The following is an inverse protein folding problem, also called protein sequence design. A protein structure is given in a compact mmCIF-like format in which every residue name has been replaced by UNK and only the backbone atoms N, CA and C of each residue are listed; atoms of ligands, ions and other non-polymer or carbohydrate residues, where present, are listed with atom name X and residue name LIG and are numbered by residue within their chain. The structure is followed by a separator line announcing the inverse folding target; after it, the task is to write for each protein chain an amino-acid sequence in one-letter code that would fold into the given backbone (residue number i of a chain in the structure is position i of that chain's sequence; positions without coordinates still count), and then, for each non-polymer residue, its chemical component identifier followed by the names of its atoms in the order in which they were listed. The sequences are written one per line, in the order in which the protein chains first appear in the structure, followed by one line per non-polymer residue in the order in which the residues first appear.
data_IF_053654994061
#
_entry.id   IF_053654994061
#
_cell.length_a   1.000
_cell.length_b   1.000
_cell.length_c   1.000
_cell.angle_alpha   90.00
_cell.angle_beta   90.00
_cell.angle_gamma   90.00
#
_symmetry.space_group_name_H-M   'P 1'
#
loop_
_entity.id
_entity.type
_entity.pdbx_description
1 polymer ?
#
# COMPACT_ATOMS: atom_id res chain seq x y z
N UNK A 1 3.38 -12.15 -4.09
CA UNK A 1 2.42 -11.08 -4.40
C UNK A 1 1.30 -12.19 -4.86
N UNK A 2 -0.13 -11.11 -4.47
CA UNK A 2 -1.42 -12.37 -4.42
C UNK A 2 -2.26 -11.07 -5.82
N UNK A 3 -1.91 -10.08 -5.79
CA UNK A 3 -2.41 -9.47 -6.97
C UNK A 3 -1.74 -7.73 -7.30
N UNK A 4 -1.44 -7.79 -8.64
CA UNK A 4 -0.64 -6.52 -9.32
C UNK A 4 -1.24 -5.56 -9.67
N UNK A 5 -0.89 -4.23 -9.58
CA UNK A 5 -1.25 -3.28 -10.32
C UNK A 5 -1.69 -3.29 -11.82
N UNK A 6 -3.11 -2.78 -11.35
CA UNK A 6 -3.39 -2.92 -12.77
C UNK A 6 -4.92 -3.37 -12.84
N UNK A 7 -5.53 -4.05 -14.27
CA UNK A 7 -6.87 -4.35 -14.12
C UNK A 7 -7.02 -6.31 -13.77
N UNK A 8 -8.02 -6.32 -13.37
CA UNK A 8 -7.81 -7.50 -12.64
C UNK A 8 -9.82 -8.16 -12.61
N UNK A 9 -9.90 -9.17 -12.90
CA UNK A 9 -11.20 -9.33 -12.47
C UNK A 9 -11.44 -9.52 -10.76
N UNK A 10 -12.98 -9.05 -10.72
CA UNK A 10 -13.24 -8.55 -8.85
C UNK A 10 -12.85 -10.03 -8.12
N UNK A 11 -12.36 -10.42 -6.75
CA UNK A 11 -11.68 -11.10 -6.33
C UNK A 11 -12.74 -11.13 -4.88
N UNK A 12 -13.67 -10.36 -4.88
CA UNK A 12 -14.33 -10.39 -3.89
C UNK A 12 -15.52 -9.49 -4.24
N UNK A 13 -16.50 -10.02 -3.36
CA UNK A 13 -17.93 -8.75 -3.28
C UNK A 13 -17.06 -7.41 -3.04
N UNK A 14 -17.32 -6.33 -3.26
CA UNK A 14 -17.50 -4.89 -3.62
C UNK A 14 -15.70 -4.49 -3.66
N UNK A 15 -15.20 -5.53 -4.26
CA UNK A 15 -14.03 -5.12 -4.66
C UNK A 15 -13.87 -4.66 -6.37
N UNK A 16 -13.17 -3.66 -6.87
CA UNK A 16 -13.27 -3.43 -8.12
C UNK A 16 -12.34 -4.33 -9.13
N UNK A 17 -12.67 -4.02 -10.33
CA UNK A 17 -11.75 -4.40 -11.38
C UNK A 17 -10.54 -3.59 -11.95
N UNK A 18 -10.49 -2.52 -11.19
CA UNK A 18 -9.28 -1.74 -11.31
C UNK A 18 -8.86 -1.80 -10.10
N UNK A 19 -7.51 -2.48 -9.66
CA UNK A 19 -6.78 -2.78 -8.38
C UNK A 19 -5.54 -1.49 -8.59
N UNK A 20 -5.53 -0.43 -7.87
CA UNK A 20 -4.89 0.39 -7.91
C UNK A 20 -3.50 0.39 -6.57
N UNK A 21 -3.16 -1.02 -6.77
CA UNK A 21 -2.08 -1.26 -5.36
C UNK A 21 -1.57 -2.84 -6.23
N UNK A 22 -0.62 -2.72 -4.73
CA UNK A 22 -0.08 -4.32 -4.63
C UNK A 22 -0.46 -4.93 -3.60
N UNK A 23 -0.65 -6.53 -3.75
CA UNK A 23 -1.47 -7.14 -2.55
C UNK A 23 0.01 -8.07 -2.48
N UNK A 24 -0.19 -7.54 -1.54
CA UNK A 24 1.37 -8.25 -0.24
C UNK A 24 0.57 -9.56 0.50
N UNK A 25 0.96 -10.82 0.15
CA UNK A 25 0.76 -12.16 1.15
C UNK A 25 1.22 -12.81 1.96
N UNK A 26 0.98 -13.13 2.85
CA UNK A 26 1.98 -13.92 4.17
C UNK A 26 1.36 -15.08 3.62
N UNK A 27 2.41 -16.19 2.68
CA UNK A 27 2.17 -17.76 2.92
C UNK A 27 2.00 -18.53 4.31
N UNK A 28 2.63 -18.08 5.03
CA UNK A 28 3.01 -19.09 6.23
C UNK A 28 1.63 -18.41 7.22
N UNK A 29 1.45 -17.52 7.61
CA UNK A 29 -0.32 -17.27 8.63
C UNK A 29 -0.81 -15.76 8.17
N UNK A 30 -2.07 -15.91 7.52
CA UNK A 30 -2.29 -14.78 6.94
C UNK A 30 -2.39 -13.26 8.05
N UNK A 31 -3.08 -13.42 9.02
CA UNK A 31 -3.12 -12.26 9.54
C UNK A 31 -2.19 -11.82 11.18
N UNK A 32 -2.02 -10.79 11.59
CA UNK A 32 -1.68 -10.52 12.78
C UNK A 32 0.16 -9.95 12.40
N UNK A 33 0.32 -10.00 11.44
CA UNK A 33 2.03 -9.71 10.41
C UNK A 33 2.33 -8.34 11.01
N UNK A 34 3.41 -7.69 11.58
CA UNK A 34 3.52 -6.64 11.39
C UNK A 34 3.81 -6.09 10.36
N UNK A 35 3.13 -4.92 10.35
CA UNK A 35 3.18 -3.91 8.82
C UNK A 35 3.81 -2.65 9.38
N UNK A 36 5.15 -2.61 8.29
CA UNK A 36 6.05 -1.34 8.50
C UNK A 36 5.88 -0.04 7.43
N UNK A 37 6.04 0.90 7.83
CA UNK A 37 6.03 1.44 6.71
C UNK A 37 7.25 2.00 5.63
N UNK A 38 6.64 1.74 4.20
CA UNK A 38 7.77 1.58 3.47
C UNK A 38 8.32 3.13 3.23
N UNK A 39 7.73 4.22 3.39
CA UNK A 39 8.46 5.31 3.42
C UNK A 39 8.22 6.54 4.69
N UNK A 40 9.16 7.37 4.92
CA UNK A 40 8.65 8.17 6.07
C UNK A 40 7.65 9.27 5.90
N UNK A 41 6.99 9.84 6.66
CA UNK A 41 6.17 11.03 6.63
C UNK A 41 5.19 11.29 7.76
N UNK A 42 4.32 11.55 7.49
CA UNK A 42 2.93 12.38 8.80
C UNK A 42 1.87 10.88 8.61
N UNK A 43 1.24 9.92 9.68
CA UNK A 43 -0.26 9.61 9.06
C UNK A 43 -0.78 10.43 9.26
N UNK A 44 -1.98 10.87 7.45
CA UNK A 44 -2.58 11.51 7.43
C UNK A 44 -4.33 11.05 7.46
N UNK A 45 -4.50 9.64 7.41
CA UNK A 45 -5.42 9.14 7.49
C UNK A 45 -5.56 7.81 8.65
N UNK A 46 -6.87 7.15 9.06
CA UNK A 46 -6.87 6.55 9.67
C UNK A 46 -8.25 5.83 9.36
N UNK A 47 -8.93 5.40 8.67
CA UNK A 47 -10.41 5.37 8.50
C UNK A 47 -10.68 3.50 8.41
N UNK A 48 -11.90 3.24 8.46
CA UNK A 48 -12.07 1.97 8.92
C UNK A 48 -11.51 0.85 7.76
N UNK A 49 -11.18 1.42 6.69
CA UNK A 49 -9.80 0.50 5.64
C UNK A 49 -8.86 1.28 5.43
N UNK A 50 -8.49 2.16 5.61
CA UNK A 50 -7.19 2.92 5.42
C UNK A 50 -6.16 3.40 5.86
N UNK A 51 -4.60 3.32 6.35
CA UNK A 51 -4.11 3.86 7.13
C UNK A 51 -3.23 4.51 5.69
N UNK A 52 -3.14 6.03 6.11
CA UNK A 52 -2.04 6.81 4.74
C UNK A 52 -1.40 7.22 5.49
N UNK A 53 0.03 7.34 4.97
CA UNK A 53 0.98 8.23 4.95
C UNK A 53 1.33 9.27 4.28
N UNK A 54 1.10 10.79 4.41
CA UNK A 54 1.98 11.32 3.28
C UNK A 54 3.44 11.86 3.86
N UNK A 55 4.16 11.32 2.55
CA UNK A 55 5.81 11.91 2.47
C UNK A 55 6.40 13.26 2.61
N UNK A 56 7.13 13.59 3.19
CA UNK A 56 7.80 14.64 3.19
C UNK A 56 7.69 15.76 1.44
N UNK A 57 7.74 14.64 0.43
CA UNK A 57 7.53 15.40 -0.78
C UNK A 57 6.35 15.45 -1.89
N UNK A 58 5.30 15.02 -0.65
CA UNK A 58 3.64 15.30 -0.47
C UNK A 58 3.20 14.03 -1.23
N UNK A 59 3.92 12.88 -1.70
CA UNK A 59 3.07 11.70 -2.21
C UNK A 59 2.36 11.18 -0.86
N UNK A 60 0.91 9.62 -1.30
CA UNK A 60 0.84 9.49 -0.12
C UNK A 60 0.73 7.90 -0.40
N UNK A 61 1.53 6.90 0.51
CA UNK A 61 1.39 6.07 0.75
C UNK A 61 -0.03 5.40 1.47
N UNK A 62 -0.48 4.06 0.89
CA UNK A 62 -1.78 3.74 1.70
C UNK A 62 -1.71 2.44 2.25
N UNK A 63 -1.96 1.91 3.49
CA UNK A 63 -1.65 0.31 3.91
C UNK A 63 -3.35 0.25 4.33
N UNK A 64 -3.93 -0.86 3.34
CA UNK A 64 -5.36 -1.06 3.51
C UNK A 64 -5.27 -2.58 4.35
N UNK A 65 -6.55 -2.75 4.42
CA UNK A 65 -7.22 -4.16 5.42
C UNK A 65 -6.91 -4.16 6.56
N UNK A 66 -5.46 -3.64 7.20
CA UNK A 66 -5.67 -3.51 8.52
C UNK A 66 -7.08 -3.49 9.73
N UNK A 67 -6.84 -4.08 11.10
CA UNK A 67 -8.18 -3.97 11.23
C UNK A 67 -7.37 -2.75 12.29
N UNK A 68 -8.48 -1.20 12.40
CA UNK A 68 -8.14 -0.38 12.95
C UNK A 68 -7.46 -0.84 14.61
N UNK A 69 -8.10 -2.04 15.50
CA UNK A 69 -7.07 -2.18 16.83
C UNK A 69 -6.18 -2.68 16.78
N UNK A 70 -5.15 -2.95 15.74
CA UNK A 70 -3.68 -3.70 15.21
C UNK A 70 -3.14 -2.91 14.89
N UNK A 71 -3.41 -1.42 14.83
CA UNK A 71 -2.85 -0.52 14.46
C UNK A 71 -2.20 0.10 15.44
N UNK A 72 -0.96 0.80 15.42
CA UNK A 72 -0.29 1.35 16.64
C UNK A 72 0.15 2.99 16.47
N UNK A 73 -0.38 3.42 15.60
CA UNK A 73 0.00 4.84 15.36
C UNK A 73 -1.73 5.68 14.96
N UNK A 74 -1.34 7.10 15.38
CA UNK A 74 -2.38 7.35 15.40
C UNK A 74 -2.52 8.92 14.16
N UNK A 75 -3.53 9.69 13.82
CA UNK A 75 -3.40 10.42 13.05
C UNK A 75 -2.25 11.94 13.24
N UNK A 76 -1.52 12.28 12.62
CA UNK A 76 -0.53 12.92 13.09
C UNK A 76 0.49 12.78 14.01
N UNK A 77 0.62 11.04 13.77
CA UNK A 77 2.41 10.54 14.14
C UNK A 77 3.42 11.00 12.85
N UNK A 78 4.36 11.48 13.05
CA UNK A 78 5.77 10.94 12.43
C UNK A 78 6.34 9.85 12.38
N UNK A 79 6.36 9.30 11.28
CA UNK A 79 6.62 7.67 11.37
C UNK A 79 8.01 7.89 10.34
N UNK A 80 8.78 7.25 11.09
CA UNK A 80 10.11 6.80 10.45
C UNK A 80 10.35 5.47 9.11
N UNK A 81 10.71 5.56 8.20
CA UNK A 81 11.18 4.69 7.01
C UNK A 81 11.15 3.13 8.13
N UNK A 82 10.89 1.99 7.53
CA UNK A 82 10.79 0.27 8.39
C UNK A 82 9.93 1.23 9.55
N UNK A 83 9.31 1.51 10.21
CA UNK A 83 9.00 1.84 11.33
C UNK A 83 7.40 1.24 11.23
N UNK A 84 7.08 -0.10 12.67
CA UNK A 84 5.47 -0.46 12.62
C UNK A 84 5.25 0.11 12.18
N UNK A 85 3.63 0.03 12.02
CA UNK A 85 2.90 0.75 11.68
C UNK A 85 1.57 0.08 12.19
N UNK A 86 1.34 -1.11 12.42
CA UNK A 86 0.18 -1.80 12.77
C UNK A 86 0.59 -3.67 12.26
N UNK A 87 -0.53 -4.50 11.94
CA UNK A 87 -0.54 -5.69 12.04
C UNK A 87 -1.51 -6.07 10.69
N UNK A 88 -0.91 -7.02 9.79
CA UNK A 88 -1.87 -7.65 8.81
C UNK A 88 -3.58 -7.96 8.60
N UNK A 89 -4.01 -7.16 8.18
CA UNK A 89 -5.85 -7.80 8.59
C UNK A 89 -6.09 -8.56 7.49
N UNK A 90 -7.83 -8.09 7.37
CA UNK A 90 -8.67 -9.12 6.46
C UNK A 90 -10.10 -7.77 6.36
N UNK A 91 -9.96 -6.77 6.77
CA UNK A 91 -10.93 -5.67 6.72
C UNK A 91 -11.25 -6.18 5.32
N UNK A 92 -12.95 -5.86 5.34
CA UNK A 92 -13.26 -5.97 4.28
C UNK A 92 -12.91 -4.36 2.87
N UNK A 93 -13.38 -4.58 1.76
CA UNK A 93 -13.40 -6.15 0.59
C UNK A 93 -12.02 -6.57 0.43
N UNK A 94 -11.92 -7.82 0.90
CA UNK A 94 -11.12 -8.57 1.16
C UNK A 94 -11.31 -10.37 0.81
N UNK A 95 -10.42 -10.94 0.25
CA UNK A 95 -10.66 -12.49 0.02
C UNK A 95 -9.74 -12.87 0.52
N UNK A 96 -9.38 -12.43 1.52
CA UNK A 96 -8.09 -13.29 2.55
C UNK A 96 -6.83 -12.23 3.03
N UNK A 97 -6.60 -12.37 4.90
CA UNK A 97 -5.24 -11.45 4.57
C UNK A 97 -3.99 -11.35 3.93
N UNK A 98 -4.01 -10.29 3.71
CA UNK A 98 -2.83 -9.43 2.83
C UNK A 98 -2.85 -7.99 3.05
N UNK A 99 -1.45 -7.65 2.55
CA UNK A 99 -1.68 -5.87 2.74
C UNK A 99 -1.57 -5.65 1.48
N UNK A 100 -2.76 -4.96 1.11
CA UNK A 100 -2.99 -3.95 -0.30
C UNK A 100 -2.06 -2.30 0.25
N UNK A 101 -1.27 -2.19 -0.67
CA UNK A 101 -0.28 -0.75 -0.91
C UNK A 101 -0.76 0.21 -1.55
N UNK A 102 -1.07 0.99 -1.86
CA UNK A 102 -1.33 2.12 -2.69
C UNK A 102 -0.26 3.24 -2.47
N UNK A 103 0.18 4.07 -3.78
CA UNK A 103 0.83 4.90 -4.03
C UNK A 103 -0.08 6.03 -4.87
N UNK A 104 -0.69 7.28 -4.29
CA UNK A 104 -1.10 8.65 -4.88
C UNK A 104 0.03 9.35 -4.83
N UNK A 105 0.27 9.95 -6.02
CA UNK A 105 0.85 10.85 -6.54
C UNK A 105 0.94 12.60 -6.30
N UNK A 106 -0.98 12.93 -5.99
CA UNK A 106 -1.31 14.12 -5.95
C UNK A 106 -0.53 14.72 -4.93
N UNK A 107 -0.05 16.22 -5.39
CA UNK A 107 0.84 17.18 -4.60
C UNK A 107 2.13 16.30 -4.36
N UNK A 108 2.91 15.67 -5.31
CA UNK A 108 4.14 14.93 -5.07
C UNK A 108 5.12 16.19 -5.56
N UNK A 109 6.38 16.50 -5.33
CA UNK A 109 7.04 17.29 -5.56
C UNK A 109 8.44 16.48 -5.52
N UNK A 110 8.85 15.46 -5.42
CA UNK A 110 9.95 14.40 -5.69
C UNK A 110 10.08 14.07 -7.35
N UNK A 111 11.24 14.47 -7.91
CA UNK A 111 11.37 14.52 -9.31
C UNK A 111 11.32 13.24 -9.95
N UNK A 112 11.32 12.06 -9.23
CA UNK A 112 12.00 11.07 -9.98
C UNK A 112 10.60 9.86 -10.02
N UNK A 113 9.94 10.67 -8.78
CA UNK A 113 8.45 10.13 -8.60
C UNK A 113 7.51 10.50 -9.84
N UNK A 114 7.72 12.01 -9.84
CA UNK A 114 7.24 12.60 -11.19
C UNK A 114 7.43 12.48 -12.79
N UNK A 115 8.82 11.08 -12.68
CA UNK A 115 8.77 10.80 -14.06
C UNK A 115 7.97 9.46 -14.57
N UNK A 116 7.25 8.58 -12.93
CA UNK A 116 6.47 7.59 -13.33
C UNK A 116 5.28 7.82 -14.20
N UNK A 117 4.71 6.81 -15.18
CA UNK A 117 3.78 6.61 -15.34
C UNK A 117 2.40 6.79 -14.01
N UNK A 118 1.26 8.03 -14.30
CA UNK A 118 0.24 8.29 -13.82
C UNK A 118 -0.83 7.57 -13.92
N UNK A 119 -1.39 7.22 -13.29
CA UNK A 119 -3.59 5.96 -13.71
C UNK A 119 -3.89 7.14 -13.14
N UNK A 120 -4.91 7.77 -13.68
CA UNK A 120 -6.05 8.58 -13.40
C UNK A 120 -7.67 7.42 -13.12
N UNK A 121 -6.93 5.88 -13.54
CA UNK A 121 -8.12 4.85 -13.42
C UNK A 121 -8.67 4.82 -11.92
N UNK A 122 -10.04 5.30 -11.48
CA UNK A 122 -11.00 5.07 -10.22
C UNK A 122 -10.49 6.39 -9.79
N UNK A 123 -10.50 7.65 -10.48
CA UNK A 123 -10.29 9.17 -9.90
C UNK A 123 -9.25 9.55 -9.37
N UNK A 124 -8.00 9.25 -8.62
CA UNK A 124 -7.04 9.12 -8.14
C UNK A 124 -5.41 9.26 -8.92
N UNK A 125 -5.06 10.26 -9.49
CA UNK A 125 -3.91 10.02 -9.60
C UNK A 125 -2.66 9.11 -8.77
N UNK A 126 -2.95 7.64 -9.60
CA UNK A 126 -1.76 6.34 -9.16
C UNK A 126 -0.57 6.13 -9.71
N UNK A 127 0.23 6.10 -9.01
CA UNK A 127 1.49 4.68 -9.50
C UNK A 127 1.57 3.38 -9.07
N UNK A 128 2.44 3.01 -10.04
CA UNK A 128 2.49 1.32 -9.93
C UNK A 128 3.70 1.36 -8.56
N UNK A 129 3.44 0.94 -7.34
CA UNK A 129 4.40 0.43 -6.26
C UNK A 129 5.35 -0.46 -6.80
N UNK A 130 5.29 -0.95 -7.68
CA UNK A 130 6.47 -1.83 -8.03
C UNK A 130 7.48 -0.76 -8.69
N UNK A 131 7.04 0.30 -9.02
CA UNK A 131 8.01 1.23 -9.74
C UNK A 131 8.62 2.01 -9.00
N UNK A 132 7.45 2.95 -7.73
CA UNK A 132 8.14 3.47 -6.55
C UNK A 132 8.83 3.28 -5.99
N UNK A 133 8.71 2.20 -5.16
CA UNK A 133 9.83 1.78 -3.80
C UNK A 133 10.97 1.23 -4.09
N UNK A 134 11.46 0.94 -5.25
CA UNK A 134 12.62 0.45 -5.40
C UNK A 134 13.28 2.15 -5.87
N UNK A 135 13.04 3.40 -5.85
CA UNK A 135 13.61 4.66 -6.33
C UNK A 135 13.85 5.04 -4.45
N UNK A 136 13.39 4.22 -3.40
CA UNK A 136 13.74 4.25 -2.23
C UNK A 136 14.31 2.82 -1.31
N UNK A 137 15.15 2.77 -2.37
CA UNK A 137 15.39 1.21 -2.19
C UNK A 137 15.07 0.18 -1.58
N UNK A 138 13.90 -0.19 -1.88
CA UNK A 138 13.08 -1.06 -1.27
C UNK A 138 12.34 -1.62 -2.39
N UNK A 139 12.78 -2.95 -2.39
CA UNK A 139 12.21 -3.83 -3.69
C UNK A 139 11.42 -4.60 -3.03
N UNK A 140 9.84 -4.42 -3.82
CA UNK A 140 8.67 -5.18 -3.80
C UNK A 140 9.13 -6.86 -4.46
N UNK A 141 8.86 -7.35 -4.18
CA UNK A 141 8.82 -9.03 -4.67
C UNK A 141 10.35 -8.70 -5.56
N UNK A 142 11.56 -9.41 -5.04
CA UNK A 142 12.59 -9.84 -6.20
C UNK A 142 12.29 -10.76 -6.75
N UNK A 143 13.03 -10.92 -8.32
CA UNK A 143 12.61 -11.86 -9.13
C UNK A 143 12.32 -13.49 -8.73
N UNK A 144 13.41 -14.07 -7.46
CA UNK A 144 13.54 -14.93 -7.31
C UNK A 144 11.81 -15.59 -6.14
N UNK A 145 11.10 -14.85 -5.83
CA UNK A 145 10.36 -14.99 -4.67
C UNK A 145 8.84 -14.28 -4.87
N UNK A 146 8.49 -13.85 -6.54
CA UNK A 146 6.95 -13.54 -6.23
C UNK A 146 6.52 -14.22 -7.59
N UNK A 147 7.31 -15.19 -8.12
CA UNK A 147 6.69 -15.95 -9.10
C UNK A 147 5.81 -17.10 -8.98
N UNK A 148 4.75 -17.29 -7.81
CA UNK A 148 3.69 -17.47 -7.52
C UNK A 148 2.44 -16.62 -7.35
N UNK A 149 2.09 -16.59 -8.50
CA UNK A 149 0.92 -15.75 -9.03
C UNK A 149 -0.25 -16.74 -9.47
#
# INVERSE_FOLDING_TARGET
MTSRFGTRESPAAGAGTWHPAVDLPNWLNPCGRPVYAMVPGEVTLSSALFLSIKTPEGFTVSYLHMYKSDRIVDVGDQIAASQQIGAMGNVAPSSGCHLDIRVNVAGNTNPEVAKLRVYDAAGGGCVNPIEVFPLFGIEICPADNCSHV
#
